data_IF_895288919018
#
_entry.id   IF_895288919018
#
_cell.length_a   1.000
_cell.length_b   1.000
_cell.length_c   1.000
_cell.angle_alpha   90.00
_cell.angle_beta   90.00
_cell.angle_gamma   90.00
#
_symmetry.space_group_name_H-M   'P 1'
#
loop_
_entity.id
_entity.type
_entity.pdbx_description
1 polymer ?
#
# COMPACT_ATOMS: atom_id res chain seq x y z
N UNK A 1 -32.75 16.77 -78.61
CA UNK A 1 -33.06 18.25 -77.46
C UNK A 1 -34.05 17.98 -77.09
N UNK A 2 -34.63 17.66 -75.59
CA UNK A 2 -34.77 18.16 -74.51
C UNK A 2 -36.23 19.28 -74.81
N UNK A 3 -37.55 18.84 -74.39
CA UNK A 3 -37.99 19.35 -72.93
C UNK A 3 -38.87 18.75 -72.49
N UNK A 4 -39.45 18.05 -71.26
CA UNK A 4 -40.44 17.82 -70.53
C UNK A 4 -39.48 17.56 -69.04
N UNK A 5 -39.96 18.86 -68.36
CA UNK A 5 -39.97 19.01 -67.17
C UNK A 5 -41.17 19.10 -66.53
N UNK A 6 -41.51 17.99 -65.81
CA UNK A 6 -42.54 18.41 -65.02
C UNK A 6 -42.08 17.91 -63.33
N UNK A 7 -42.67 18.49 -62.71
CA UNK A 7 -42.65 19.52 -61.20
C UNK A 7 -43.27 18.44 -60.67
N UNK A 8 -42.42 17.75 -59.00
CA UNK A 8 -43.01 17.93 -57.86
C UNK A 8 -43.44 16.30 -57.14
N UNK A 9 -42.97 15.97 -56.35
CA UNK A 9 -42.95 15.84 -54.76
C UNK A 9 -42.10 14.50 -54.20
N UNK A 10 -41.90 15.12 -52.76
CA UNK A 10 -41.68 13.62 -52.34
C UNK A 10 -42.70 13.21 -51.42
N UNK A 11 -42.47 12.19 -50.61
CA UNK A 11 -42.59 11.79 -49.29
C UNK A 11 -41.75 10.84 -48.79
N UNK A 12 -41.12 11.03 -47.47
CA UNK A 12 -40.82 9.64 -46.89
C UNK A 12 -40.59 8.55 -46.71
N UNK A 13 -39.69 7.48 -46.57
CA UNK A 13 -40.06 5.94 -46.43
C UNK A 13 -38.87 6.21 -45.62
N UNK A 14 -39.08 6.24 -44.48
CA UNK A 14 -38.27 5.78 -43.34
C UNK A 14 -38.41 4.28 -43.33
N UNK A 15 -37.85 3.77 -43.25
CA UNK A 15 -37.80 2.31 -42.81
C UNK A 15 -37.17 2.06 -41.60
N UNK A 16 -38.07 1.80 -40.51
CA UNK A 16 -38.01 1.46 -39.14
C UNK A 16 -36.73 0.56 -39.41
N UNK A 17 -35.51 0.64 -38.60
CA UNK A 17 -34.71 -0.46 -38.72
C UNK A 17 -34.66 -1.96 -37.32
N UNK A 18 -35.64 -2.63 -37.78
CA UNK A 18 -35.67 -3.55 -36.94
C UNK A 18 -34.61 -3.78 -35.63
N UNK A 19 -34.95 -3.27 -34.68
CA UNK A 19 -34.57 -3.75 -33.15
C UNK A 19 -33.63 -4.93 -33.12
N UNK A 20 -32.34 -4.88 -33.11
CA UNK A 20 -31.85 -5.60 -32.63
C UNK A 20 -31.31 -5.75 -31.08
N UNK A 21 -31.98 -6.09 -30.29
CA UNK A 21 -31.88 -5.64 -29.17
C UNK A 21 -30.20 -6.38 -28.53
N UNK A 22 -29.37 -5.46 -28.27
CA UNK A 22 -28.32 -5.62 -28.66
C UNK A 22 -28.10 -6.35 -27.07
N UNK A 23 -27.52 -8.15 -27.06
CA UNK A 23 -27.34 -8.90 -25.62
C UNK A 23 -26.52 -8.09 -24.84
N UNK A 24 -26.79 -7.97 -23.28
CA UNK A 24 -26.35 -7.54 -22.41
C UNK A 24 -24.95 -7.73 -22.23
N UNK A 25 -24.42 -6.59 -22.04
CA UNK A 25 -22.45 -6.51 -22.12
C UNK A 25 -21.95 -7.48 -21.13
N UNK A 26 -21.34 -8.07 -21.24
CA UNK A 26 -20.62 -8.52 -19.76
C UNK A 26 -20.24 -7.70 -19.04
N UNK A 27 -20.99 -7.44 -17.56
CA UNK A 27 -20.22 -7.08 -16.59
C UNK A 27 -19.16 -7.70 -15.57
N UNK A 28 -18.12 -6.92 -15.51
CA UNK A 28 -16.85 -7.74 -14.90
C UNK A 28 -17.53 -7.58 -13.39
N UNK A 29 -17.24 -8.07 -12.27
CA UNK A 29 -17.04 -8.54 -10.97
C UNK A 29 -16.88 -7.17 -10.27
N UNK A 30 -17.32 -6.32 -9.48
CA UNK A 30 -17.08 -5.49 -8.85
C UNK A 30 -16.96 -5.94 -6.64
N UNK A 31 -15.92 -5.27 -6.52
CA UNK A 31 -15.28 -5.86 -4.95
C UNK A 31 -15.44 -4.66 -4.48
N UNK A 32 -16.62 -4.77 -3.11
CA UNK A 32 -17.00 -3.80 -2.28
C UNK A 32 -15.97 -3.29 -1.27
N UNK A 33 -15.54 -2.59 -0.65
CA UNK A 33 -14.32 -1.95 0.39
C UNK A 33 -14.68 -3.10 1.67
N UNK A 34 -15.93 -3.30 2.13
CA UNK A 34 -16.14 -3.98 2.96
C UNK A 34 -15.31 -5.58 2.46
N UNK A 35 -15.74 -6.25 1.61
CA UNK A 35 -15.68 -7.67 0.67
C UNK A 35 -14.19 -7.75 0.77
N UNK A 36 -13.18 -6.19 0.22
CA UNK A 36 -12.00 -6.74 0.06
C UNK A 36 -11.06 -6.82 1.50
N UNK A 37 -11.55 -6.14 2.83
CA UNK A 37 -10.93 -5.84 3.86
C UNK A 37 -11.28 -7.03 4.76
N UNK A 38 -12.17 -7.59 4.55
CA UNK A 38 -12.62 -8.98 4.98
C UNK A 38 -11.79 -10.10 4.69
N UNK A 39 -11.85 -10.04 3.45
CA UNK A 39 -11.05 -11.11 2.88
C UNK A 39 -9.14 -11.55 3.43
N UNK A 40 -8.55 -9.90 3.17
CA UNK A 40 -7.45 -9.58 3.24
C UNK A 40 -7.28 -9.88 4.85
N UNK A 41 -8.03 -10.01 5.72
CA UNK A 41 -7.97 -10.10 6.99
C UNK A 41 -8.38 -11.64 7.19
N UNK A 42 -9.20 -12.26 6.51
CA UNK A 42 -9.01 -13.85 6.68
C UNK A 42 -7.78 -14.39 6.16
N UNK A 43 -6.83 -13.77 4.82
CA UNK A 43 -5.90 -14.09 4.71
C UNK A 43 -4.48 -14.06 5.46
N UNK A 44 -4.69 -12.95 6.46
CA UNK A 44 -3.57 -12.48 6.86
C UNK A 44 -3.24 -13.64 8.39
N UNK A 45 -4.78 -13.99 8.62
CA UNK A 45 -4.70 -14.61 9.87
C UNK A 45 -4.72 -16.24 9.61
N UNK A 46 -4.62 -16.57 8.54
CA UNK A 46 -5.23 -18.07 7.94
C UNK A 46 -3.25 -18.87 7.93
N UNK A 47 -3.21 -19.63 8.80
CA UNK A 47 -2.13 -20.71 8.81
C UNK A 47 -1.64 -21.10 7.40
N UNK A 48 0.02 -21.42 7.23
CA UNK A 48 0.85 -21.76 6.63
C UNK A 48 -0.08 -22.61 5.50
N UNK A 49 -0.29 -22.39 4.69
CA UNK A 49 -0.84 -23.78 3.80
C UNK A 49 -2.25 -23.55 3.38
N UNK A 50 -3.35 -23.14 4.26
CA UNK A 50 -4.94 -22.55 3.60
C UNK A 50 -4.80 -21.14 2.93
N UNK A 51 -3.83 -20.40 2.85
CA UNK A 51 -4.02 -19.02 2.19
C UNK A 51 -4.38 -19.60 0.26
N UNK A 52 -3.71 -20.35 0.12
CA UNK A 52 -4.22 -21.06 -1.05
C UNK A 52 -6.14 -21.23 -1.07
N UNK A 53 -6.24 -22.19 -0.22
CA UNK A 53 -7.83 -22.43 0.18
C UNK A 53 -8.84 -21.44 -0.24
N UNK A 54 -8.42 -20.50 0.64
CA UNK A 54 -9.46 -18.67 0.55
C UNK A 54 -8.90 -18.26 -0.90
N UNK A 55 -8.22 -18.31 -1.37
CA UNK A 55 -7.71 -17.80 -2.92
C UNK A 55 -8.71 -18.40 -3.63
N UNK A 56 -8.65 -20.00 -3.74
CA UNK A 56 -9.44 -20.45 -5.08
C UNK A 56 -10.72 -20.59 -4.16
N UNK A 57 -11.74 -20.86 -3.03
CA UNK A 57 -12.86 -20.79 -2.87
C UNK A 57 -13.40 -19.37 -3.45
N UNK A 58 -12.54 -18.05 -3.31
CA UNK A 58 -13.11 -16.45 -3.66
C UNK A 58 -12.82 -16.48 -5.02
N UNK A 59 -12.14 -17.32 -5.79
CA UNK A 59 -11.88 -16.79 -7.04
C UNK A 59 -10.99 -15.66 -7.52
N UNK A 60 -10.12 -15.49 -6.35
CA UNK A 60 -8.77 -14.16 -6.14
C UNK A 60 -7.50 -14.84 -6.57
N UNK A 61 -6.99 -14.16 -7.23
CA UNK A 61 -5.12 -14.08 -7.47
C UNK A 61 -4.90 -13.85 -6.17
N UNK A 62 -3.53 -14.15 -5.67
CA UNK A 62 -2.24 -13.41 -5.03
C UNK A 62 -2.35 -11.84 -5.03
N UNK A 63 -2.25 -11.58 -6.39
CA UNK A 63 -2.03 -10.12 -6.51
C UNK A 63 -3.21 -9.24 -6.04
N UNK A 64 -4.11 -9.60 -6.27
CA UNK A 64 -5.54 -9.17 -5.31
C UNK A 64 -4.88 -8.49 -4.10
N UNK A 65 -4.92 -9.94 -3.41
CA UNK A 65 -4.65 -9.72 -2.15
C UNK A 65 -3.15 -8.79 -1.54
N UNK A 66 -2.08 -8.88 -2.67
CA UNK A 66 -1.42 -7.61 -2.14
C UNK A 66 -1.58 -6.38 -3.03
N UNK A 67 -2.79 -6.35 -3.40
CA UNK A 67 -2.84 -4.81 -3.43
C UNK A 67 -3.79 -4.54 -2.98
N UNK A 68 -4.57 -5.01 -2.50
CA UNK A 68 -5.51 -4.40 -1.47
C UNK A 68 -4.97 -4.39 -0.19
N UNK A 69 -3.94 -5.09 0.69
CA UNK A 69 -3.07 -5.45 1.80
C UNK A 69 -2.12 -3.86 1.36
N UNK A 70 -1.89 -3.36 0.42
CA UNK A 70 -1.36 -2.46 0.00
C UNK A 70 -2.46 -1.29 -0.12
N UNK A 71 -3.40 -1.14 -0.61
CA UNK A 71 -4.41 -0.01 -0.52
C UNK A 71 -4.96 0.41 1.08
N UNK A 72 -4.83 -0.48 1.59
CA UNK A 72 -5.70 -0.34 2.98
C UNK A 72 -4.23 -0.12 3.59
N UNK A 73 -3.12 -0.56 3.87
CA UNK A 73 -2.28 -0.04 4.52
C UNK A 73 -1.67 1.90 3.75
N UNK A 74 -1.89 2.06 2.82
CA UNK A 74 -2.28 3.50 2.27
C UNK A 74 -3.03 4.47 2.57
N UNK A 75 -4.35 3.63 3.34
CA UNK A 75 -5.72 4.25 3.41
C UNK A 75 -6.43 4.36 2.39
N UNK A 76 -6.26 4.12 1.55
CA UNK A 76 -6.77 3.98 -0.04
C UNK A 76 -7.87 3.46 -0.35
N UNK A 77 -8.18 2.23 0.85
CA UNK A 77 -9.05 1.61 0.14
C UNK A 77 -10.42 1.56 0.88
N UNK A 78 -10.84 2.39 -0.14
CA UNK A 78 -12.50 3.35 0.48
C UNK A 78 -12.31 4.74 -0.22
N UNK A 79 -11.24 5.20 -0.76
CA UNK A 79 -11.75 6.28 -1.46
C UNK A 79 -12.05 6.02 -2.76
N UNK A 80 -12.81 6.81 -2.92
CA UNK A 80 -14.54 6.36 -4.09
C UNK A 80 -13.47 7.20 -5.26
N UNK A 81 -12.40 6.51 -5.58
CA UNK A 81 -12.36 6.89 -7.01
C UNK A 81 -13.13 5.92 -8.10
N UNK A 82 -14.01 6.76 -8.17
CA UNK A 82 -15.04 6.72 -9.52
C UNK A 82 -14.27 5.81 -10.48
N UNK A 83 -14.94 4.34 -10.95
CA UNK A 83 -15.16 4.46 -12.47
C UNK A 83 -14.20 5.46 -13.51
N UNK A 84 -12.77 4.93 -13.60
CA UNK A 84 -11.87 5.26 -15.10
C UNK A 84 -11.16 4.38 -14.77
N UNK A 85 -10.63 3.89 -15.91
CA UNK A 85 -9.26 3.19 -16.57
C UNK A 85 -8.21 4.11 -16.08
N UNK A 86 -7.02 3.44 -14.99
CA UNK A 86 -5.85 3.26 -15.64
C UNK A 86 -5.17 2.37 -14.63
N UNK A 87 -4.64 1.41 -15.39
CA UNK A 87 -3.44 0.28 -14.91
C UNK A 87 -2.18 0.74 -14.88
N UNK A 88 -2.02 2.03 -14.87
CA UNK A 88 -0.70 2.58 -15.20
C UNK A 88 -0.40 3.68 -14.15
N UNK A 89 -0.15 3.46 -13.18
CA UNK A 89 1.03 3.96 -12.30
C UNK A 89 1.51 2.95 -11.05
N UNK A 90 2.38 2.08 -11.37
CA UNK A 90 3.67 2.09 -10.09
C UNK A 90 3.31 2.73 -8.76
N UNK A 91 2.81 3.19 -8.00
CA UNK A 91 2.80 4.28 -6.59
C UNK A 91 4.43 3.64 -6.55
N UNK A 92 5.17 4.61 -7.29
CA UNK A 92 6.63 4.88 -6.60
C UNK A 92 6.62 5.02 -4.76
N UNK A 93 7.82 4.73 -4.74
CA UNK A 93 7.73 4.91 -3.22
C UNK A 93 7.06 6.03 -2.88
N UNK A 94 6.02 6.02 -1.78
CA UNK A 94 5.18 7.57 -1.47
C UNK A 94 6.43 8.02 -0.86
N UNK A 95 6.29 9.60 -0.86
CA UNK A 95 7.26 10.49 0.06
C UNK A 95 7.54 10.03 1.35
N UNK A 96 6.44 9.13 1.60
CA UNK A 96 5.96 9.19 3.42
C UNK A 96 6.93 7.66 3.53
N UNK A 97 6.96 7.24 2.53
CA UNK A 97 7.60 5.48 2.81
C UNK A 97 8.93 6.14 2.87
N UNK A 98 9.65 7.16 1.69
CA UNK A 98 11.14 7.57 2.00
C UNK A 98 11.39 8.13 2.93
N UNK A 99 10.58 9.19 4.00
CA UNK A 99 10.48 10.13 4.96
C UNK A 99 10.76 8.78 5.94
N UNK A 100 10.16 7.72 6.06
CA UNK A 100 9.99 6.65 6.87
C UNK A 100 11.14 6.00 6.62
N UNK A 101 11.71 5.15 5.56
CA UNK A 101 13.07 4.46 5.74
C UNK A 101 14.21 5.62 6.42
N UNK A 102 13.93 7.36 5.67
CA UNK A 102 14.85 7.96 6.22
C UNK A 102 14.97 8.12 8.01
N UNK A 103 13.94 8.71 8.36
CA UNK A 103 14.18 8.53 9.89
C UNK A 103 14.39 7.11 10.46
N UNK A 104 13.78 6.38 9.92
CA UNK A 104 14.32 4.78 10.82
C UNK A 104 15.74 4.74 11.10
N UNK A 105 16.66 5.30 9.34
CA UNK A 105 17.85 5.12 9.39
C UNK A 105 18.68 6.08 10.39
N UNK A 106 18.22 7.43 10.79
CA UNK A 106 18.35 8.46 11.92
C UNK A 106 18.46 8.08 13.44
N UNK A 107 17.15 6.95 13.34
CA UNK A 107 17.14 6.58 14.77
C UNK A 107 17.89 5.94 15.06
N UNK A 108 18.31 5.05 13.93
CA UNK A 108 19.16 3.65 14.17
C UNK A 108 20.83 4.13 14.55
N UNK A 109 21.04 5.15 13.94
CA UNK A 109 22.41 5.99 13.81
C UNK A 109 22.67 6.88 15.16
N UNK A 110 21.23 7.48 16.09
CA UNK A 110 21.33 7.64 17.12
C UNK A 110 21.46 7.19 18.23
N UNK A 111 20.78 6.03 18.33
CA UNK A 111 20.37 5.01 19.33
C UNK A 111 22.19 4.14 19.23
N UNK A 112 22.59 4.08 18.43
CA UNK A 112 24.08 3.86 18.12
C UNK A 112 24.81 4.85 18.92
N UNK A 113 25.23 5.87 18.56
CA UNK A 113 25.37 7.18 19.14
C UNK A 113 25.41 7.14 20.46
N UNK A 114 23.98 7.10 21.05
CA UNK A 114 24.22 6.86 22.37
C UNK A 114 24.53 5.91 23.31
N UNK A 115 24.02 4.41 22.66
CA UNK A 115 24.94 3.56 23.53
C UNK A 115 26.07 3.52 23.54
N UNK A 116 26.94 4.40 22.40
CA UNK A 116 28.38 4.31 22.77
C UNK A 116 28.89 5.76 23.87
N UNK A 117 27.69 6.80 23.86
CA UNK A 117 28.11 7.46 25.08
C UNK A 117 27.77 6.98 26.23
N UNK A 118 26.39 5.87 26.49
CA UNK A 118 26.56 5.49 27.73
C UNK A 118 27.61 4.59 28.34
N UNK A 119 28.19 3.70 27.18
CA UNK A 119 29.87 2.69 27.61
C UNK A 119 30.69 3.86 27.85
N UNK A 120 30.96 5.23 27.14
CA UNK A 120 32.04 6.05 27.83
C UNK A 120 31.78 6.68 29.03
N UNK A 121 30.72 6.65 29.63
CA UNK A 121 29.56 7.21 30.67
C UNK A 121 30.20 6.02 31.86
N UNK A 122 29.81 5.13 31.83
CA UNK A 122 29.82 3.67 32.38
C UNK A 122 31.78 3.54 32.59
N UNK A 123 32.33 3.62 31.81
CA UNK A 123 34.41 3.76 31.97
C UNK A 123 34.58 4.41 32.73
N UNK A 124 34.08 6.14 32.90
CA UNK A 124 34.68 6.77 33.20
C UNK A 124 34.17 6.86 34.74
N UNK A 125 32.62 6.42 34.92
CA UNK A 125 32.13 5.69 35.97
C UNK A 125 33.32 4.81 37.33
N UNK A 126 33.59 3.78 36.23
CA UNK A 126 34.79 2.69 36.96
C UNK A 126 36.02 3.60 37.26
N UNK A 127 36.24 4.35 35.86
CA UNK A 127 37.66 4.92 36.66
C UNK A 127 37.82 5.53 37.41
N UNK A 128 36.33 6.94 37.74
CA UNK A 128 36.53 7.34 38.84
C UNK A 128 36.64 6.64 39.89
N UNK A 129 36.02 5.60 40.53
CA UNK A 129 35.55 4.66 41.61
C UNK A 129 36.87 3.61 41.92
N UNK A 130 37.63 3.06 40.61
CA UNK A 130 39.03 2.77 41.08
C UNK A 130 40.03 4.01 41.45
N UNK A 131 40.19 5.45 41.04
CA UNK A 131 40.84 6.75 41.59
C UNK A 131 40.40 6.38 43.00
N UNK A 132 39.30 6.71 43.63
CA UNK A 132 38.87 7.20 44.84
C UNK A 132 39.50 5.67 45.74
N UNK A 133 39.53 4.84 44.74
CA UNK A 133 39.74 3.43 46.06
C UNK A 133 41.40 3.59 46.16
N UNK A 134 41.97 4.09 45.32
CA UNK A 134 44.00 4.12 44.98
C UNK A 134 43.82 5.61 45.90
N UNK A 135 43.01 6.30 46.36
CA UNK A 135 43.47 7.60 46.89
C UNK A 135 43.29 7.32 48.79
N UNK A 136 42.07 6.21 48.78
CA UNK A 136 42.05 5.72 50.40
C UNK A 136 42.89 4.93 51.06
N UNK A 137 43.30 4.08 49.78
CA UNK A 137 44.19 3.17 50.15
C UNK A 137 45.93 3.92 50.25
N UNK A 138 45.95 4.80 49.94
CA UNK A 138 47.69 6.17 50.38
C UNK A 138 47.48 6.74 50.92
N UNK A 139 46.23 6.87 51.85
CA UNK A 139 45.99 7.53 52.78
C UNK A 139 45.94 6.62 54.01
N UNK A 140 45.65 5.54 54.29
CA UNK A 140 46.00 4.85 55.11
C UNK A 140 47.47 4.37 55.24
N UNK A 141 48.53 4.83 54.46
CA UNK A 141 50.11 4.39 54.94
C UNK A 141 50.61 5.66 54.91
N UNK A 142 50.10 6.61 56.09
CA UNK A 142 50.85 7.55 56.53
C UNK A 142 51.22 7.24 58.11
N UNK A 143 52.66 7.50 58.32
CA UNK A 143 52.92 7.26 59.44
C UNK A 143 52.31 8.26 60.76
#
# INVERSE_FOLDING_TARGET
>A
MFVESESQERPGGSSPSSGRDPAPRPSRRVFSTAYKLRIVAEYENAPHGEKGAILRREGLFSSHIVEWTRARDAGALGGTRAVTDNPEKKPGRSAEQVELEKLRRENERLKTRLATTETALDIMGKARVLLEQISESTDTEKP
#
